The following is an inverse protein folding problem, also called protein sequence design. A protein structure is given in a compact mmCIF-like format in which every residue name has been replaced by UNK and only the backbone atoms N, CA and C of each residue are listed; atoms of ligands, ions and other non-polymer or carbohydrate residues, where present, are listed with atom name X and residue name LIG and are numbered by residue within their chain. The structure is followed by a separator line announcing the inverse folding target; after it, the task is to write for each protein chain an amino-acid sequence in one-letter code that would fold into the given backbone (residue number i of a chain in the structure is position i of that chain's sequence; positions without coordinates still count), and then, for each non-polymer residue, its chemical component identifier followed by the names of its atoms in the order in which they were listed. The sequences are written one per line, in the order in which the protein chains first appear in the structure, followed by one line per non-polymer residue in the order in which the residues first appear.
data_IF_515524528441
#
_entry.id   IF_515524528441
#
_cell.length_a   1.000
_cell.length_b   1.000
_cell.length_c   1.000
_cell.angle_alpha   90.00
_cell.angle_beta   90.00
_cell.angle_gamma   90.00
#
_symmetry.space_group_name_H-M   'P 1'
#
loop_
_entity.id
_entity.type
_entity.pdbx_description
1 polymer ?
#
# COMPACT_ATOMS: atom_id res chain seq x y z
N UNK A 1 -0.11 -16.91 -8.16
CA UNK A 1 1.11 -15.95 -7.94
C UNK A 1 2.52 -17.18 -9.33
N UNK A 2 2.42 -17.83 -8.55
CA UNK A 2 3.54 -19.39 -8.83
C UNK A 2 3.53 -19.29 -10.28
N UNK A 3 2.25 -20.02 -10.99
CA UNK A 3 2.42 -19.81 -12.58
C UNK A 3 2.44 -19.02 -13.32
N UNK A 4 2.36 -17.48 -13.04
CA UNK A 4 2.28 -16.29 -13.64
C UNK A 4 3.82 -16.44 -13.36
N UNK A 5 4.89 -16.21 -12.27
CA UNK A 5 5.95 -16.15 -11.96
C UNK A 5 6.64 -17.71 -13.31
N UNK A 6 6.31 -18.59 -13.38
CA UNK A 6 6.77 -19.41 -14.06
C UNK A 6 6.25 -19.17 -15.73
N UNK A 7 5.31 -18.93 -16.02
CA UNK A 7 5.20 -18.27 -17.22
C UNK A 7 6.45 -16.91 -17.82
N UNK A 8 6.14 -15.65 -16.69
CA UNK A 8 7.26 -14.55 -17.08
C UNK A 8 9.15 -15.49 -17.05
N UNK A 9 9.37 -16.30 -16.56
CA UNK A 9 10.63 -17.56 -16.60
C UNK A 9 10.30 -17.86 -18.11
N UNK A 10 9.53 -19.06 -18.20
CA UNK A 10 9.28 -19.19 -19.95
C UNK A 10 9.60 -18.33 -20.50
N UNK A 11 8.92 -16.54 -20.51
CA UNK A 11 9.10 -16.12 -21.60
C UNK A 11 10.26 -15.48 -21.99
N UNK A 12 11.13 -15.16 -20.51
CA UNK A 12 12.23 -14.54 -20.84
C UNK A 12 13.47 -15.73 -21.63
N UNK A 13 13.45 -16.89 -20.98
CA UNK A 13 14.09 -18.32 -21.36
C UNK A 13 13.50 -18.24 -22.91
N UNK A 14 12.70 -18.09 -23.48
CA UNK A 14 12.18 -17.96 -24.78
C UNK A 14 12.69 -16.73 -25.89
N UNK A 15 12.57 -15.67 -25.26
CA UNK A 15 13.27 -14.61 -25.82
C UNK A 15 14.73 -14.50 -26.03
N UNK A 16 15.64 -15.18 -24.87
CA UNK A 16 17.05 -15.64 -24.59
C UNK A 16 17.32 -16.62 -25.65
N UNK A 17 16.43 -17.43 -26.06
CA UNK A 17 17.09 -18.65 -27.58
C UNK A 17 16.26 -17.92 -28.72
N UNK A 18 15.80 -17.03 -28.83
CA UNK A 18 15.36 -15.97 -30.45
C UNK A 18 16.73 -15.44 -30.39
N UNK A 19 16.97 -14.76 -29.43
CA UNK A 19 17.95 -14.01 -29.61
C UNK A 19 19.36 -14.38 -30.05
N UNK A 20 20.13 -15.66 -28.94
CA UNK A 20 20.75 -16.56 -29.47
C UNK A 20 21.02 -17.22 -30.84
N UNK A 21 19.67 -17.58 -31.29
CA UNK A 21 18.85 -17.78 -32.94
C UNK A 21 19.58 -17.10 -33.90
N UNK A 22 18.84 -15.15 -33.74
CA UNK A 22 19.60 -14.23 -34.47
C UNK A 22 20.97 -13.96 -34.49
N UNK A 23 21.46 -14.46 -33.43
CA UNK A 23 23.16 -13.85 -33.22
C UNK A 23 23.63 -14.74 -34.37
N UNK A 24 23.13 -16.22 -34.05
CA UNK A 24 24.13 -17.15 -34.92
C UNK A 24 23.82 -16.43 -36.37
N UNK A 25 22.60 -16.03 -36.78
CA UNK A 25 22.12 -16.17 -38.49
C UNK A 25 22.76 -14.82 -38.82
N UNK A 26 23.23 -14.02 -38.08
CA UNK A 26 23.79 -12.83 -38.57
C UNK A 26 25.03 -13.06 -39.74
N UNK A 27 24.98 -12.76 -40.71
CA UNK A 27 25.58 -12.39 -41.62
C UNK A 27 26.42 -10.92 -42.09
N UNK A 28 27.59 -10.69 -41.66
CA UNK A 28 28.04 -9.18 -41.65
C UNK A 28 27.92 -8.65 -43.61
N UNK A 29 27.11 -7.77 -43.75
CA UNK A 29 27.06 -6.80 -45.12
C UNK A 29 28.31 -6.38 -45.45
N UNK A 30 28.71 -6.65 -46.38
CA UNK A 30 30.17 -6.13 -47.05
C UNK A 30 30.01 -4.64 -46.87
N UNK A 31 30.78 -3.97 -46.52
CA UNK A 31 30.39 -2.68 -46.35
C UNK A 31 31.13 -1.63 -47.73
N UNK A 32 30.35 -0.93 -48.63
CA UNK A 32 30.62 0.08 -49.80
C UNK A 32 31.87 0.44 -50.11
N UNK A 33 32.16 0.58 -50.94
CA UNK A 33 33.98 1.28 -51.18
C UNK A 33 33.70 2.83 -50.89
N UNK A 34 32.77 3.36 -50.62
CA UNK A 34 32.10 4.94 -50.55
C UNK A 34 30.75 5.01 -49.20
N UNK A 35 31.10 5.84 -48.76
CA UNK A 35 30.40 6.03 -47.26
C UNK A 35 29.58 6.79 -47.49
N UNK A 36 28.99 6.92 -49.39
CA UNK A 36 27.45 7.71 -49.25
C UNK A 36 26.47 7.12 -49.13
N UNK A 37 25.31 8.32 -48.53
CA UNK A 37 24.06 7.35 -47.89
C UNK A 37 23.23 6.51 -49.11
N UNK A 38 23.32 6.71 -50.71
CA UNK A 38 22.93 6.33 -51.17
C UNK A 38 23.72 5.05 -51.66
N UNK A 39 25.17 4.71 -52.06
CA UNK A 39 25.56 3.58 -51.74
C UNK A 39 25.58 2.84 -50.64
N UNK A 40 25.14 3.18 -49.69
CA UNK A 40 25.17 2.13 -47.95
C UNK A 40 23.47 1.76 -48.76
N UNK A 41 22.49 2.82 -48.72
CA UNK A 41 21.26 2.01 -49.56
C UNK A 41 21.21 1.30 -50.35
N UNK A 42 21.85 1.03 -51.77
CA UNK A 42 21.95 0.14 -51.98
C UNK A 42 22.49 -1.31 -51.83
N UNK A 43 23.50 -1.13 -51.02
CA UNK A 43 24.52 -2.21 -50.61
C UNK A 43 23.49 -2.97 -49.72
N UNK A 44 22.61 -2.80 -49.04
CA UNK A 44 21.43 -2.98 -47.98
C UNK A 44 20.47 -4.08 -49.23
N UNK A 45 20.13 -3.31 -49.90
CA UNK A 45 18.86 -3.82 -51.18
C UNK A 45 19.60 -4.89 -51.86
N UNK A 46 20.46 -4.58 -52.26
CA UNK A 46 21.13 -6.11 -52.73
C UNK A 46 21.72 -7.19 -51.91
N UNK A 47 21.88 -6.84 -50.86
CA UNK A 47 22.09 -8.29 -49.64
C UNK A 47 20.54 -8.85 -49.63
N UNK A 48 20.02 -7.62 -48.98
CA UNK A 48 18.33 -8.28 -49.25
C UNK A 48 17.78 -8.90 -50.56
N UNK A 49 18.12 -8.91 -51.49
CA UNK A 49 17.29 -9.56 -52.64
C UNK A 49 18.16 -10.87 -52.95
N UNK A 50 19.77 -10.85 -52.17
CA UNK A 50 20.26 -12.00 -52.86
C UNK A 50 20.14 -13.24 -51.78
N UNK A 51 19.47 -12.40 -50.94
CA UNK A 51 19.30 -13.21 -49.14
C UNK A 51 17.77 -13.31 -48.68
N UNK A 52 17.00 -12.97 -49.72
CA UNK A 52 15.22 -12.86 -48.94
C UNK A 52 15.13 -13.84 -48.51
N UNK A 53 15.03 -15.00 -48.16
CA UNK A 53 15.00 -15.75 -47.24
C UNK A 53 15.77 -16.17 -45.75
N UNK A 54 16.91 -15.49 -45.54
CA UNK A 54 17.63 -15.28 -44.21
C UNK A 54 17.17 -13.67 -43.51
N UNK A 55 16.95 -12.86 -44.56
CA UNK A 55 16.04 -11.41 -43.93
C UNK A 55 14.66 -12.05 -43.86
N UNK A 56 14.07 -12.58 -44.16
CA UNK A 56 12.57 -12.97 -43.95
C UNK A 56 13.05 -13.92 -42.51
N UNK A 57 13.58 -14.24 -42.54
CA UNK A 57 13.65 -15.46 -40.66
C UNK A 57 14.25 -14.42 -39.55
N UNK A 58 15.15 -13.75 -40.34
CA UNK A 58 15.56 -12.91 -39.45
C UNK A 58 14.51 -11.63 -38.76
N UNK A 59 13.80 -11.43 -39.75
CA UNK A 59 12.55 -10.27 -39.51
C UNK A 59 11.46 -11.44 -38.75
N UNK A 60 11.31 -12.93 -39.10
CA UNK A 60 9.88 -13.39 -38.24
C UNK A 60 10.64 -13.59 -36.58
N UNK A 61 12.08 -13.81 -36.62
CA UNK A 61 12.42 -13.96 -35.24
C UNK A 61 12.51 -12.40 -34.55
N UNK A 62 12.45 -11.11 -35.29
CA UNK A 62 12.50 -9.88 -34.52
C UNK A 62 10.88 -10.20 -34.06
N UNK A 63 10.22 -10.14 -35.25
CA UNK A 63 8.59 -9.89 -34.77
C UNK A 63 8.13 -11.03 -33.75
N UNK A 64 8.84 -12.16 -33.63
CA UNK A 64 8.33 -13.51 -32.64
C UNK A 64 9.24 -12.74 -31.19
N UNK A 65 10.17 -12.06 -31.10
CA UNK A 65 10.99 -11.76 -29.93
C UNK A 65 10.11 -10.34 -29.24
N UNK A 66 9.68 -9.48 -30.19
CA UNK A 66 8.87 -8.17 -29.98
C UNK A 66 7.32 -8.48 -29.45
N UNK A 67 6.38 -9.57 -30.00
CA UNK A 67 5.20 -9.84 -29.53
C UNK A 67 5.99 -10.65 -28.04
N UNK A 68 6.99 -11.61 -27.56
CA UNK A 68 7.11 -12.26 -26.25
C UNK A 68 7.62 -10.91 -25.63
N UNK A 69 7.97 -10.10 -25.86
CA UNK A 69 8.74 -9.02 -24.86
C UNK A 69 7.30 -8.42 -24.47
N UNK A 70 6.21 -7.81 -25.32
CA UNK A 70 5.10 -7.18 -25.00
C UNK A 70 4.52 -8.47 -24.36
N UNK A 71 4.26 -9.50 -24.38
CA UNK A 71 3.32 -10.62 -23.14
C UNK A 71 4.08 -10.34 -22.00
N UNK A 72 5.65 -10.24 -21.88
CA UNK A 72 6.03 -10.76 -20.64
C UNK A 72 6.14 -8.65 -20.16
N UNK A 73 5.92 -7.87 -20.78
CA UNK A 73 5.59 -6.75 -19.82
C UNK A 73 4.34 -6.18 -19.83
N UNK A 74 2.75 -7.23 -20.15
CA UNK A 74 1.65 -7.40 -19.69
C UNK A 74 1.81 -8.26 -18.84
N UNK A 75 2.47 -9.79 -18.36
CA UNK A 75 2.23 -10.60 -17.34
C UNK A 75 3.02 -9.89 -16.40
N UNK A 76 4.03 -9.17 -16.35
CA UNK A 76 5.03 -8.19 -15.34
C UNK A 76 3.97 -7.16 -14.55
N UNK A 77 3.44 -6.51 -15.52
CA UNK A 77 1.89 -5.45 -15.00
C UNK A 77 1.25 -6.19 -13.96
N UNK A 78 1.01 -7.18 -14.42
CA UNK A 78 -0.16 -7.86 -13.67
C UNK A 78 0.36 -8.32 -12.25
N UNK A 79 1.32 -8.97 -12.91
CA UNK A 79 2.33 -9.05 -11.22
C UNK A 79 2.39 -8.09 -10.15
N UNK A 80 2.64 -6.62 -10.56
CA UNK A 80 2.91 -5.64 -10.03
C UNK A 80 1.53 -5.34 -9.13
N UNK A 81 0.54 -5.62 -9.97
CA UNK A 81 -0.73 -4.89 -9.87
C UNK A 81 -1.43 -5.80 -8.33
N UNK A 82 -0.91 -7.11 -8.76
CA UNK A 82 -1.28 -7.85 -7.36
C UNK A 82 -0.38 -7.62 -6.31
N UNK A 83 0.64 -7.52 -6.25
CA UNK A 83 1.30 -6.79 -5.13
C UNK A 83 0.89 -5.89 -4.79
N UNK A 84 0.24 -4.94 -4.97
CA UNK A 84 0.03 -4.07 -4.72
C UNK A 84 -1.58 -4.11 -3.98
N UNK A 85 -2.28 -4.88 -4.52
CA UNK A 85 -3.47 -5.31 -3.62
C UNK A 85 -3.50 -5.79 -2.73
N UNK A 86 -2.15 -7.05 -2.78
CA UNK A 86 -2.06 -8.00 -1.71
C UNK A 86 -1.47 -7.02 -0.54
N UNK A 87 -0.91 -5.99 -0.69
CA UNK A 87 -0.35 -5.07 0.68
C UNK A 87 -1.31 -4.38 1.21
N UNK A 88 -2.15 -3.72 0.07
CA UNK A 88 -3.71 -3.00 0.43
C UNK A 88 -4.39 -3.57 1.54
N UNK A 89 -4.78 -5.04 1.05
CA UNK A 89 -5.06 -6.14 2.09
C UNK A 89 -4.71 -6.34 3.55
N UNK A 90 -3.40 -6.45 3.60
CA UNK A 90 -2.41 -6.43 4.55
C UNK A 90 -2.49 -4.93 5.17
N UNK A 91 -2.63 -4.26 4.83
CA UNK A 91 -2.70 -3.09 5.75
C UNK A 91 -4.30 -2.77 6.51
N UNK A 92 -5.55 -2.96 4.98
CA UNK A 92 -6.51 -2.80 5.76
C UNK A 92 -7.15 -3.63 7.37
N UNK A 93 -6.25 -5.40 7.00
CA UNK A 93 -6.68 -5.81 8.25
C UNK A 93 -5.72 -5.71 9.59
N UNK A 94 -4.36 -4.95 9.22
CA UNK A 94 -3.74 -3.88 10.31
C UNK A 94 -4.59 -3.26 10.85
N UNK A 95 -5.22 -2.24 10.29
CA UNK A 95 -6.07 -1.07 11.12
C UNK A 95 -7.09 -1.60 11.08
N UNK A 96 -8.05 -2.65 10.86
CA UNK A 96 -9.24 -3.51 11.71
C UNK A 96 -9.18 -3.94 12.72
N UNK A 97 -7.79 -4.55 12.75
CA UNK A 97 -7.23 -5.10 15.07
C UNK A 97 -7.06 -3.72 15.42
N UNK A 98 -6.02 -2.97 14.90
CA UNK A 98 -6.03 -1.51 15.71
C UNK A 98 -6.85 -0.92 16.07
N UNK A 99 -7.57 -1.26 14.83
CA UNK A 99 -9.61 -0.23 15.36
C UNK A 99 -10.13 -1.12 16.41
N UNK A 100 -10.01 -2.39 16.19
CA UNK A 100 -10.81 -3.06 17.33
C UNK A 100 -9.99 -3.21 19.17
N UNK A 101 -8.90 -3.17 18.77
CA UNK A 101 -7.96 -2.73 20.64
C UNK A 101 -8.27 -1.39 20.48
N UNK A 102 -8.25 -0.18 20.14
CA UNK A 102 -8.51 0.81 20.32
C UNK A 102 -9.73 0.90 21.02
N UNK A 103 -10.86 0.38 20.43
CA UNK A 103 -12.21 0.41 21.05
C UNK A 103 -12.26 -0.10 21.87
N UNK A 104 -12.15 -1.33 22.38
CA UNK A 104 -11.64 -1.85 23.95
C UNK A 104 -11.22 -1.05 24.74
N UNK A 105 -10.22 -0.32 24.45
CA UNK A 105 -9.78 1.08 25.58
C UNK A 105 -10.57 2.13 25.40
N UNK A 106 -11.28 2.79 24.53
CA UNK A 106 -12.85 3.86 24.45
C UNK A 106 -13.67 3.21 25.52
N UNK A 107 -13.94 1.97 25.58
CA UNK A 107 -14.93 1.61 26.12
C UNK A 107 -14.68 1.48 27.68
N UNK A 108 -13.67 0.98 27.90
CA UNK A 108 -12.90 0.94 29.17
C UNK A 108 -12.61 2.38 30.00
N UNK A 109 -12.29 3.42 29.13
CA UNK A 109 -12.61 4.74 29.69
C UNK A 109 -13.61 5.05 29.80
N UNK A 110 -14.68 5.23 29.36
CA UNK A 110 -15.98 5.39 29.42
C UNK A 110 -16.76 4.59 30.85
N UNK A 111 -15.66 3.50 30.72
CA UNK A 111 -16.98 2.35 31.83
C UNK A 111 -16.31 3.23 33.64
N UNK A 112 -14.97 2.91 33.32
CA UNK A 112 -14.05 3.89 34.24
C UNK A 112 -14.54 5.72 34.36
N UNK A 113 -15.34 6.26 33.67
CA UNK A 113 -15.21 7.58 33.95
C UNK A 113 -17.00 7.37 34.67
N UNK A 114 -17.83 6.36 34.18
CA UNK A 114 -19.01 6.12 34.79
C UNK A 114 -18.85 6.17 36.32
N UNK A 115 -17.48 4.77 36.77
CA UNK A 115 -17.48 4.69 38.25
C UNK A 115 -17.03 5.76 39.27
N UNK A 116 -16.09 6.73 38.14
CA UNK A 116 -15.58 7.93 38.93
C UNK A 116 -16.46 8.95 39.17
N UNK A 117 -17.03 8.83 38.18
CA UNK A 117 -18.75 10.14 38.52
C UNK A 117 -19.45 9.52 38.98
N UNK A 118 -19.60 8.54 39.69
CA UNK A 118 -20.69 7.84 40.90
C UNK A 118 -19.73 8.04 42.37
N UNK A 119 -18.44 7.58 41.81
CA UNK A 119 -17.82 8.26 43.51
C UNK A 119 -17.76 9.35 43.67
N UNK A 120 -17.41 10.75 42.95
CA UNK A 120 -17.44 12.07 42.78
C UNK A 120 -18.47 12.43 43.24
N UNK A 121 -19.88 12.00 42.97
CA UNK A 121 -21.43 12.40 43.27
C UNK A 121 -21.43 11.92 45.11
N UNK A 122 -20.94 10.68 45.24
CA UNK A 122 -20.81 9.93 46.99
C UNK A 122 -20.19 10.89 47.24
N UNK A 123 -18.63 11.42 46.96
CA UNK A 123 -18.09 12.41 47.68
C UNK A 123 -18.66 13.89 48.03
N UNK A 124 -19.27 14.01 47.18
CA UNK A 124 -19.87 15.59 47.21
C UNK A 124 -21.31 15.13 48.08
N UNK A 125 -21.93 14.25 48.61
CA UNK A 125 -23.16 14.51 49.15
C UNK A 125 -22.42 14.12 50.61
N UNK A 126 -21.60 13.15 50.89
CA UNK A 126 -20.46 12.98 52.41
C UNK A 126 -20.01 14.62 52.62
N UNK A 127 -19.19 15.27 51.61
CA UNK A 127 -19.14 16.86 52.14
C UNK A 127 -20.26 17.45 51.68
N UNK A 128 -21.51 17.47 51.75
CA UNK A 128 -22.59 18.55 52.14
C UNK A 128 -23.18 17.84 53.40
N UNK A 129 -23.02 17.40 53.62
CA UNK A 129 -23.38 16.33 55.33
C UNK A 129 -22.54 16.80 55.98
N UNK A 130 -21.31 16.94 56.05
CA UNK A 130 -20.25 16.76 56.63
C UNK A 130 -20.07 18.50 57.16
N UNK A 131 -20.03 19.38 56.18
CA UNK A 131 -19.49 20.77 55.99
C UNK A 131 -20.13 22.10 56.75
N UNK A 132 -21.36 21.52 57.57
CA UNK A 132 -22.03 22.56 58.30
C UNK A 132 -21.44 21.89 59.73
N UNK A 133 -21.18 20.61 60.51
CA UNK A 133 -20.47 20.07 61.41
C UNK A 133 -18.99 20.81 61.27
N UNK A 134 -18.55 20.49 60.01
CA UNK A 134 -17.28 20.72 60.30
C UNK A 134 -16.49 22.06 60.46
N UNK A 135 -17.78 23.29 59.78
CA UNK A 135 -17.29 24.12 59.69
C UNK A 135 -17.73 25.03 61.32
N UNK A 136 -18.91 24.52 61.92
CA UNK A 136 -18.56 25.04 63.70
C UNK A 136 -17.26 24.60 64.58
N UNK A 137 -16.60 23.75 63.91
CA UNK A 137 -15.09 23.47 64.61
C UNK A 137 -13.64 23.90 64.03
N UNK A 138 -14.30 23.95 63.23
CA UNK A 138 -12.73 24.64 62.42
C UNK A 138 -13.41 26.09 61.14
N UNK A 139 -14.35 26.61 60.91
CA UNK A 139 -14.80 27.65 60.48
C UNK A 139 -14.05 27.82 58.97
N UNK A 140 -13.92 26.58 58.31
CA UNK A 140 -13.48 26.55 57.15
C UNK A 140 -14.54 25.15 56.14
N UNK A 141 -14.70 25.07 55.21
CA UNK A 141 -15.42 24.10 54.37
C UNK A 141 -14.44 23.09 54.60
N UNK A 142 -15.07 21.85 54.32
CA UNK A 142 -14.50 20.39 54.55
C UNK A 142 -13.63 20.13 53.49
N UNK A 143 -14.61 20.24 52.07
CA UNK A 143 -13.69 20.10 50.56
C UNK A 143 -14.89 20.87 49.79
N UNK A 144 -13.96 21.82 48.79
CA UNK A 144 -14.75 22.36 47.70
C UNK A 144 -14.50 22.19 46.05
N UNK A 145 -14.85 22.24 45.46
CA UNK A 145 -14.63 22.54 43.81
C UNK A 145 -15.40 21.72 43.43
N UNK A 146 -16.64 21.15 43.48
CA UNK A 146 -17.51 20.20 43.11
C UNK A 146 -18.44 20.97 41.91
N UNK A 147 -18.22 22.52 41.64
CA UNK A 147 -18.80 22.84 40.19
C UNK A 147 -18.31 22.66 39.02
N UNK A 148 -17.42 22.01 39.25
CA UNK A 148 -16.51 21.97 37.64
C UNK A 148 -16.12 20.85 37.34
N UNK A 149 -16.62 19.94 37.85
CA UNK A 149 -15.66 18.09 38.06
C UNK A 149 -16.54 18.04 37.15
N UNK A 150 -15.49 17.52 35.83
CA UNK A 150 -15.84 16.46 34.26
C UNK A 150 -14.99 15.48 34.50
N UNK A 151 -15.41 14.24 33.85
CA UNK A 151 -14.83 13.34 33.53
C UNK A 151 -14.99 12.71 32.01
N UNK A 152 -13.84 12.44 31.61
CA UNK A 152 -13.53 12.18 30.76
C UNK A 152 -14.75 10.89 29.57
N UNK A 153 -15.30 11.39 28.22
CA UNK A 153 -16.35 10.37 27.59
C UNK A 153 -15.50 10.53 26.00
N UNK A 154 -15.58 9.03 25.87
CA UNK A 154 -14.99 8.91 24.63
C UNK A 154 -16.21 8.61 23.73
N UNK A 155 -16.25 9.65 22.67
CA UNK A 155 -17.14 9.05 21.72
C UNK A 155 -16.85 8.89 19.72
N UNK A 156 -17.71 8.18 19.62
CA UNK A 156 -17.61 7.80 18.13
C UNK A 156 -18.27 8.38 17.11
N UNK A 157 -17.63 9.59 16.45
CA UNK A 157 -18.51 10.27 15.22
C UNK A 157 -18.27 9.98 14.18
N UNK A 158 -18.87 8.75 13.63
CA UNK A 158 -18.50 7.88 12.46
C UNK A 158 -17.16 7.10 12.28
N UNK A 159 -15.91 8.55 11.56
CA UNK A 159 -14.82 7.40 11.66
C UNK A 159 -13.62 7.78 12.27
N UNK A 160 -14.27 9.29 13.25
CA UNK A 160 -13.33 9.53 13.92
C UNK A 160 -14.18 9.56 15.56
N UNK A 161 -13.02 9.36 16.59
CA UNK A 161 -13.15 9.17 17.80
C UNK A 161 -12.62 10.35 18.55
N UNK A 162 -13.67 10.61 19.23
CA UNK A 162 -13.32 11.94 20.30
C UNK A 162 -13.26 12.32 21.66
N UNK A 163 -12.58 12.46 22.33
CA UNK A 163 -12.34 12.34 24.03
C UNK A 163 -13.15 13.95 24.16
N UNK A 164 -14.10 14.05 25.19
CA UNK A 164 -15.22 15.22 25.36
C UNK A 164 -15.53 15.07 26.86
N UNK A 165 -15.22 15.96 27.35
CA UNK A 165 -15.52 16.28 28.92
C UNK A 165 -17.43 16.20 29.35
N UNK A 166 -17.29 15.15 30.05
CA UNK A 166 -18.73 15.58 30.67
C UNK A 166 -19.10 15.90 32.14
N UNK A 167 -19.59 16.83 32.18
CA UNK A 167 -19.95 17.58 33.63
C UNK A 167 -20.61 16.56 34.80
N UNK A 168 -20.69 16.25 35.88
CA UNK A 168 -20.47 15.33 36.74
C UNK A 168 -21.71 15.97 37.70
#
# INVERSE_FOLDING_TARGET
MEQILAEVAALRSQIEVLREERASLTVTVTPPENDSPQAITEAYRRYARENAQLVAELKGIDDAIAALENQLVQKQAQLQQWQIQAKQLSLQEQLDEARKIAQVHAQRINELAAELATEIRSLKACADELSPLYWQVYYKPFITGFKTISVPHVRSDGDVWTIVNRIV
#
